data_IF_717705566394
#
_entry.id   IF_717705566394
#
_cell.length_a   1.000
_cell.length_b   1.000
_cell.length_c   1.000
_cell.angle_alpha   90.00
_cell.angle_beta   90.00
_cell.angle_gamma   90.00
#
_symmetry.space_group_name_H-M   'P 1'
#
loop_
_entity.id
_entity.type
_entity.pdbx_description
1 polymer ?
#
# COMPACT_ATOMS: atom_id res chain seq x y z
N UNK A 1 10.52 -25.78 13.21
CA UNK A 1 9.56 -25.05 12.79
C UNK A 1 9.76 -24.00 12.30
N UNK A 2 9.49 -22.82 11.80
CA UNK A 2 9.82 -21.40 11.16
C UNK A 2 9.98 -20.37 12.19
N UNK A 3 9.22 -20.50 13.55
CA UNK A 3 9.03 -19.77 14.57
C UNK A 3 10.12 -19.63 15.56
N UNK A 4 10.00 -20.96 15.72
CA UNK A 4 11.42 -21.65 16.87
C UNK A 4 12.44 -21.33 16.19
N UNK A 5 12.96 -21.20 15.03
CA UNK A 5 14.19 -21.05 14.19
C UNK A 5 14.45 -19.21 14.53
N UNK A 6 13.12 -18.41 13.96
CA UNK A 6 13.20 -17.20 14.17
C UNK A 6 13.50 -16.50 15.52
N UNK A 7 12.81 -17.04 16.47
CA UNK A 7 12.96 -16.77 17.67
C UNK A 7 14.47 -17.13 18.68
N UNK A 8 14.94 -18.14 17.99
CA UNK A 8 16.08 -18.26 18.61
C UNK A 8 17.63 -17.49 17.69
N UNK A 9 17.44 -17.28 16.63
CA UNK A 9 18.24 -16.03 15.85
C UNK A 9 18.50 -14.69 16.70
N UNK A 10 19.75 -14.22 16.82
CA UNK A 10 20.42 -12.93 17.43
C UNK A 10 19.28 -11.65 17.19
N UNK A 11 18.29 -10.69 17.85
CA UNK A 11 17.62 -10.01 17.53
C UNK A 11 18.61 -8.96 16.93
N UNK A 12 18.23 -8.47 15.50
CA UNK A 12 19.11 -7.23 15.03
C UNK A 12 17.83 -6.33 14.56
N UNK A 13 18.86 -5.33 14.55
CA UNK A 13 18.20 -3.63 14.88
C UNK A 13 17.65 -3.50 12.86
N UNK A 14 16.62 -3.52 12.78
CA UNK A 14 16.10 -3.21 11.19
C UNK A 14 15.23 -2.02 10.87
N UNK A 15 16.26 -1.49 9.84
CA UNK A 15 15.21 -0.20 9.59
C UNK A 15 14.26 -0.54 8.62
N UNK A 16 14.32 -1.18 7.91
CA UNK A 16 12.92 -1.88 7.10
C UNK A 16 12.50 -3.27 6.76
N UNK A 17 11.52 -3.29 8.15
CA UNK A 17 11.19 -5.12 8.52
C UNK A 17 11.02 -5.70 7.32
N UNK A 18 9.77 -4.76 6.26
CA UNK A 18 9.10 -5.10 5.08
C UNK A 18 10.04 -5.87 4.17
N UNK A 19 11.39 -4.89 4.01
CA UNK A 19 12.17 -5.45 3.15
C UNK A 19 12.96 -6.74 3.57
N UNK A 20 13.19 -6.74 4.77
CA UNK A 20 14.05 -7.32 5.79
C UNK A 20 13.47 -9.01 5.52
N UNK A 21 11.68 -8.68 5.78
CA UNK A 21 11.14 -9.99 5.86
C UNK A 21 11.12 -10.85 4.23
N UNK A 22 10.95 -9.83 3.04
CA UNK A 22 11.18 -10.10 1.92
C UNK A 22 12.47 -10.99 1.31
N UNK A 23 13.72 -10.78 1.91
CA UNK A 23 15.06 -11.20 1.62
C UNK A 23 15.06 -12.48 2.23
N UNK A 24 14.44 -12.59 2.89
CA UNK A 24 14.27 -13.74 4.29
C UNK A 24 13.35 -14.85 3.33
N UNK A 25 12.41 -14.34 2.71
CA UNK A 25 11.02 -15.17 2.23
C UNK A 25 11.13 -17.00 2.04
N UNK A 26 12.75 -16.75 1.47
CA UNK A 26 13.44 -18.44 1.08
C UNK A 26 13.96 -19.64 2.51
N UNK A 27 14.33 -18.48 3.80
CA UNK A 27 14.44 -19.30 4.81
C UNK A 27 13.05 -19.08 5.30
N UNK A 28 12.13 -18.51 5.41
CA UNK A 28 11.01 -18.18 6.14
C UNK A 28 10.04 -18.18 5.32
N UNK A 29 9.37 -19.44 4.26
CA UNK A 29 8.25 -19.28 3.26
C UNK A 29 7.00 -19.19 3.79
N UNK A 30 6.62 -19.60 5.34
CA UNK A 30 5.18 -19.65 6.18
C UNK A 30 5.03 -17.92 6.74
N UNK A 31 6.07 -17.97 7.58
CA UNK A 31 6.38 -17.24 8.66
C UNK A 31 6.62 -15.56 7.34
N UNK A 32 7.26 -15.19 6.50
CA UNK A 32 7.79 -14.40 6.16
C UNK A 32 5.93 -13.49 5.13
N UNK A 33 5.42 -14.53 5.23
CA UNK A 33 4.00 -14.25 4.43
C UNK A 33 3.14 -13.58 5.63
N UNK A 34 3.22 -14.26 6.58
CA UNK A 34 2.52 -13.62 7.54
C UNK A 34 2.85 -12.17 8.37
N UNK A 35 4.04 -12.41 8.32
CA UNK A 35 4.84 -10.81 9.25
C UNK A 35 4.70 -10.04 8.04
N UNK A 36 4.61 -10.42 6.78
CA UNK A 36 4.55 -9.29 5.62
C UNK A 36 2.83 -8.58 6.10
N UNK A 37 1.86 -9.73 5.38
CA UNK A 37 0.60 -9.60 5.97
C UNK A 37 0.24 -8.57 7.04
N UNK A 38 0.89 -8.81 8.24
CA UNK A 38 0.77 -8.25 9.56
C UNK A 38 1.50 -6.32 9.40
N UNK A 39 3.02 -6.54 9.36
CA UNK A 39 3.42 -5.46 8.73
C UNK A 39 3.03 -4.18 8.19
N UNK A 40 2.52 -4.29 6.63
CA UNK A 40 1.83 -3.53 5.60
C UNK A 40 0.20 -3.37 6.52
N UNK A 41 -0.19 -3.43 7.89
CA UNK A 41 -1.23 -2.89 8.04
C UNK A 41 -1.07 -1.26 8.54
N UNK A 42 -1.92 -0.78 7.94
CA UNK A 42 -1.76 1.06 8.56
C UNK A 42 -1.92 1.06 9.90
N UNK A 43 -1.06 1.73 10.96
CA UNK A 43 -1.44 2.03 11.52
C UNK A 43 -2.51 2.64 12.31
N UNK A 44 -2.98 3.63 11.68
CA UNK A 44 -3.70 4.48 11.90
C UNK A 44 -4.47 4.53 10.46
N UNK A 45 -6.30 5.24 10.51
CA UNK A 45 -7.24 5.49 9.59
C UNK A 45 -6.82 6.95 8.72
N UNK A 46 -5.67 7.42 9.03
CA UNK A 46 -5.60 8.97 8.56
C UNK A 46 -5.04 8.82 7.52
N UNK A 47 -4.54 7.76 6.78
CA UNK A 47 -3.95 7.74 5.29
C UNK A 47 -5.19 7.90 4.24
N UNK A 48 -6.66 6.65 5.02
CA UNK A 48 -8.04 6.66 4.49
C UNK A 48 -8.60 7.62 4.37
N UNK A 49 -8.33 8.58 5.70
CA UNK A 49 -9.61 9.86 6.06
C UNK A 49 -9.15 10.98 5.00
N UNK A 50 -7.56 11.38 4.74
CA UNK A 50 -6.81 11.99 3.62
C UNK A 50 -7.35 11.76 2.41
N UNK A 51 -7.30 10.40 2.06
CA UNK A 51 -8.21 10.31 0.31
C UNK A 51 -9.25 10.36 0.39
N UNK A 52 -9.98 10.46 1.43
CA UNK A 52 -11.50 10.62 1.32
C UNK A 52 -11.65 12.37 1.30
N UNK A 53 -10.98 12.84 2.40
CA UNK A 53 -11.24 14.28 2.65
C UNK A 53 -10.70 15.01 0.79
N UNK A 54 -9.59 14.55 0.22
CA UNK A 54 -9.37 15.10 -0.92
C UNK A 54 -10.64 14.79 -2.20
N UNK A 55 -10.96 12.99 -1.95
CA UNK A 55 -12.45 12.77 -2.73
C UNK A 55 -13.48 13.87 -2.81
N UNK A 56 -13.76 14.32 -1.29
CA UNK A 56 -14.95 15.18 -1.10
C UNK A 56 -14.33 16.78 -1.93
N UNK A 57 -13.42 16.92 -2.17
CA UNK A 57 -13.21 17.96 -2.76
C UNK A 57 -13.47 17.67 -4.29
N UNK A 58 -12.71 16.53 -4.86
CA UNK A 58 -13.23 16.44 -6.22
C UNK A 58 -14.54 16.38 -6.20
N UNK A 59 -15.38 15.40 -5.83
CA UNK A 59 -16.93 15.43 -5.47
C UNK A 59 -17.83 16.47 -5.57
N UNK A 60 -16.83 17.73 -4.79
CA UNK A 60 -17.70 19.05 -4.24
C UNK A 60 -17.34 20.15 -5.55
N UNK A 61 -16.15 19.94 -5.81
CA UNK A 61 -15.63 21.24 -7.09
C UNK A 61 -16.07 20.60 -8.49
N UNK A 62 -15.75 19.05 -9.40
CA UNK A 62 -16.11 18.95 -10.44
C UNK A 62 -16.69 18.26 -11.22
N UNK A 63 -18.28 18.17 -10.59
CA UNK A 63 -19.49 17.89 -11.23
C UNK A 63 -20.52 16.69 -10.56
N UNK A 64 -21.82 17.41 -10.61
CA UNK A 64 -22.98 16.84 -9.90
C UNK A 64 -23.61 15.89 -10.55
N UNK A 65 -22.56 14.81 -11.24
CA UNK A 65 -22.86 13.74 -12.09
C UNK A 65 -21.97 12.40 -12.24
N UNK A 66 -20.91 12.36 -12.01
CA UNK A 66 -20.15 11.10 -12.13
C UNK A 66 -20.50 10.11 -11.11
N UNK A 67 -20.57 9.19 -12.19
CA UNK A 67 -21.06 7.60 -11.66
C UNK A 67 -19.91 7.19 -10.40
N UNK A 68 -20.39 6.33 -8.98
CA UNK A 68 -19.64 6.13 -8.34
C UNK A 68 -18.24 5.15 -8.70
N UNK A 69 -18.71 4.52 -9.86
CA UNK A 69 -17.12 3.89 -10.26
C UNK A 69 -16.09 4.70 -10.88
N UNK A 70 -16.55 6.03 -11.48
CA UNK A 70 -15.58 6.93 -12.15
C UNK A 70 -14.94 7.62 -11.43
N UNK A 71 -15.68 7.68 -10.17
CA UNK A 71 -15.17 8.92 -8.99
C UNK A 71 -14.58 7.63 -8.17
N UNK A 72 -14.53 6.65 -7.75
CA UNK A 72 -13.44 5.29 -7.25
C UNK A 72 -12.23 5.37 -7.75
N UNK A 73 -12.06 5.09 -9.66
CA UNK A 73 -10.94 5.29 -10.46
C UNK A 73 -10.45 6.49 -10.44
N UNK A 74 -10.96 7.67 -10.54
CA UNK A 74 -10.34 8.83 -10.35
C UNK A 74 -9.25 8.91 -9.34
N UNK A 75 -10.14 8.34 -7.63
CA UNK A 75 -9.20 8.46 -6.66
C UNK A 75 -8.00 8.00 -6.60
N UNK A 76 -8.49 6.38 -6.59
CA UNK A 76 -7.32 5.24 -7.01
C UNK A 76 -6.25 5.49 -7.67
N UNK A 77 -6.41 6.43 -9.82
CA UNK A 77 -5.37 6.53 -10.27
C UNK A 77 -4.71 7.56 -9.79
N UNK A 78 -5.36 8.89 -9.38
CA UNK A 78 -4.57 10.29 -8.82
C UNK A 78 -3.88 9.88 -7.47
N UNK A 79 -4.21 8.51 -6.31
CA UNK A 79 -3.14 8.40 -5.73
C UNK A 79 -2.09 7.75 -5.84
N UNK A 80 -2.03 6.65 -6.98
CA UNK A 80 -1.15 5.71 -7.42
C UNK A 80 -0.35 6.45 -7.82
N UNK A 81 -0.53 7.59 -9.19
CA UNK A 81 0.15 8.29 -9.60
C UNK A 81 1.22 9.56 -8.84
N UNK A 82 0.69 9.62 -7.48
CA UNK A 82 1.22 10.32 -6.68
C UNK A 82 2.36 9.88 -5.71
N UNK A 83 1.62 8.07 -5.51
CA UNK A 83 2.69 7.44 -4.98
C UNK A 83 3.98 6.83 -6.26
N UNK A 84 3.58 7.41 -7.75
CA UNK A 84 5.08 7.12 -8.47
C UNK A 84 4.53 5.22 -9.02
N UNK A 85 3.59 4.56 -8.59
CA UNK A 85 3.34 3.29 -9.15
C UNK A 85 2.54 3.29 -10.11
N UNK A 86 2.13 4.18 -10.58
CA UNK A 86 1.90 4.63 -12.16
C UNK A 86 2.22 5.97 -12.56
N UNK A 87 2.96 5.56 -13.65
CA UNK A 87 4.11 6.67 -14.49
C UNK A 87 3.16 7.86 -15.75
N UNK A 88 3.29 8.68 -15.76
CA UNK A 88 3.09 9.19 -16.74
C UNK A 88 3.10 8.69 -17.87
N UNK A 89 4.26 8.34 -18.46
CA UNK A 89 4.25 7.46 -19.53
C UNK A 89 3.26 6.22 -19.74
N UNK A 90 2.68 5.29 -18.29
CA UNK A 90 1.43 4.13 -18.65
C UNK A 90 0.28 5.67 -18.93
N UNK A 91 -0.08 6.16 -18.52
CA UNK A 91 -1.04 6.90 -18.31
C UNK A 91 -1.35 7.96 -20.00
N UNK A 92 -0.43 7.97 -20.39
CA UNK A 92 -0.20 8.17 -21.93
C UNK A 92 -0.38 7.10 -22.98
N UNK A 93 -0.05 5.83 -22.50
CA UNK A 93 0.00 5.02 -23.22
C UNK A 93 -1.63 4.36 -23.31
N UNK A 94 -2.48 4.64 -22.25
CA UNK A 94 -3.61 4.37 -21.79
C UNK A 94 -4.85 5.44 -22.95
N UNK A 95 -3.79 6.41 -23.34
CA UNK A 95 -4.81 7.34 -24.24
C UNK A 95 -5.06 6.53 -25.34
#
# INVERSE_FOLDING_TARGET
>A
DEISKYLQTAQESVSDPLRWWYERRHTYPRLSRMARDYLTIPATSVNVERVFSEGRALLSYLRNRLQVESTRALMCVGEWCKKGVIKERDMLAAL
#
